data_IF_958110553740
#
_entry.id   IF_958110553740
#
_cell.length_a   1.000
_cell.length_b   1.000
_cell.length_c   1.000
_cell.angle_alpha   90.00
_cell.angle_beta   90.00
_cell.angle_gamma   90.00
#
_symmetry.space_group_name_H-M   'P 1'
#
loop_
_entity.id
_entity.type
_entity.pdbx_description
1 polymer ?
#
# COMPACT_ATOMS: atom_id res chain seq x y z
N UNK A 1 12.70 30.30 -9.43
CA UNK A 1 13.01 29.70 -10.89
C UNK A 1 13.27 28.58 -11.02
N UNK A 2 11.82 27.62 -11.04
CA UNK A 2 11.29 26.28 -11.68
C UNK A 2 10.07 26.39 -11.97
N UNK A 3 9.76 25.91 -13.58
CA UNK A 3 8.37 26.01 -14.27
C UNK A 3 7.74 24.85 -13.84
N UNK A 4 6.81 24.72 -12.72
CA UNK A 4 5.89 24.19 -12.53
C UNK A 4 3.90 23.95 -13.37
N UNK A 5 4.29 24.72 -13.85
CA UNK A 5 2.33 24.63 -14.83
C UNK A 5 2.28 24.01 -15.87
N UNK A 6 3.45 23.31 -16.72
CA UNK A 6 2.56 23.24 -17.94
C UNK A 6 2.87 21.16 -18.55
N UNK A 7 2.53 20.72 -17.29
CA UNK A 7 2.33 19.73 -17.33
C UNK A 7 0.95 19.11 -16.98
N UNK A 8 -0.10 19.19 -17.97
CA UNK A 8 -1.61 18.81 -18.05
C UNK A 8 -1.64 17.59 -17.89
N UNK A 9 -2.87 17.29 -17.42
CA UNK A 9 -3.65 16.02 -16.98
C UNK A 9 -3.30 14.78 -18.35
N UNK A 10 -2.58 15.54 -19.51
CA UNK A 10 -2.27 14.34 -20.10
C UNK A 10 0.06 13.75 -19.98
N UNK A 11 0.10 14.90 -19.08
CA UNK A 11 1.35 14.51 -19.17
C UNK A 11 2.14 13.59 -18.12
N UNK A 12 3.31 13.09 -17.89
CA UNK A 12 4.26 12.57 -17.45
C UNK A 12 3.66 12.37 -15.71
N UNK A 13 3.76 11.39 -15.64
CA UNK A 13 3.29 11.04 -13.79
C UNK A 13 4.02 10.54 -12.69
N UNK A 14 4.54 11.41 -11.90
CA UNK A 14 5.31 11.54 -11.08
C UNK A 14 4.70 11.17 -10.03
N UNK A 15 5.07 9.91 -8.96
CA UNK A 15 5.13 9.24 -8.29
C UNK A 15 5.81 9.24 -7.15
N UNK A 16 4.87 9.68 -5.76
CA UNK A 16 6.24 10.29 -4.82
C UNK A 16 6.05 8.92 -3.54
N UNK A 17 6.36 8.07 -3.28
CA UNK A 17 6.74 6.54 -2.78
C UNK A 17 7.70 6.42 -1.42
N UNK A 18 7.15 5.83 -0.48
CA UNK A 18 7.84 5.81 0.58
C UNK A 18 9.39 5.08 0.29
N UNK A 19 10.53 5.12 0.84
CA UNK A 19 11.81 4.71 0.46
C UNK A 19 12.32 4.07 1.33
N UNK A 20 12.60 2.69 1.37
CA UNK A 20 13.64 1.66 2.44
C UNK A 20 14.17 1.84 3.33
N UNK A 21 14.41 1.84 4.45
CA UNK A 21 15.35 2.93 5.18
C UNK A 21 16.56 1.90 4.92
N UNK A 22 17.53 2.51 4.79
CA UNK A 22 18.69 1.78 5.12
C UNK A 22 19.34 1.23 6.14
N UNK A 23 18.83 2.00 7.31
CA UNK A 23 19.31 1.42 8.33
C UNK A 23 17.60 2.18 9.79
N UNK A 24 17.80 1.02 10.90
CA UNK A 24 16.95 1.23 11.41
C UNK A 24 16.41 2.56 12.14
N UNK A 25 17.52 3.33 12.12
CA UNK A 25 17.06 4.66 12.83
C UNK A 25 17.03 5.56 12.00
N UNK A 26 17.56 5.67 10.53
CA UNK A 26 17.84 6.46 9.56
C UNK A 26 15.87 6.74 9.23
N UNK A 27 15.43 8.39 9.00
CA UNK A 27 14.49 8.93 9.20
C UNK A 27 13.65 8.57 7.56
N UNK A 28 12.33 8.77 7.52
CA UNK A 28 11.96 8.15 6.28
C UNK A 28 12.25 8.82 5.03
N UNK A 29 12.19 8.47 4.42
CA UNK A 29 13.14 9.05 2.79
C UNK A 29 11.87 8.88 2.37
N UNK A 30 11.20 9.66 0.89
CA UNK A 30 10.41 9.37 -0.27
C UNK A 30 11.88 9.76 -1.07
N UNK A 31 11.44 8.65 -2.51
CA UNK A 31 11.64 8.76 -3.47
C UNK A 31 10.64 8.76 -4.74
N UNK A 32 11.07 9.58 -5.55
CA UNK A 32 10.09 10.15 -6.86
C UNK A 32 10.38 9.48 -8.18
N UNK A 33 9.36 8.58 -8.54
CA UNK A 33 9.20 8.11 -9.90
C UNK A 33 8.67 8.79 -10.65
N UNK A 34 8.84 8.90 -12.30
CA UNK A 34 8.88 9.47 -13.15
C UNK A 34 8.08 8.59 -14.34
N UNK A 35 6.79 8.39 -14.38
CA UNK A 35 6.13 7.61 -15.73
C UNK A 35 5.81 8.72 -16.69
N UNK A 36 6.70 8.02 -17.99
CA UNK A 36 6.24 8.83 -18.98
C UNK A 36 4.36 8.65 -19.32
N UNK A 37 4.15 9.74 -20.01
CA UNK A 37 2.81 10.15 -20.61
C UNK A 37 2.58 9.02 -21.62
N UNK A 38 3.66 8.10 -22.32
CA UNK A 38 3.14 7.25 -23.05
C UNK A 38 2.20 5.93 -23.14
N UNK A 39 3.14 5.45 -21.56
CA UNK A 39 2.75 4.41 -21.40
C UNK A 39 1.18 4.68 -20.47
N UNK A 40 0.81 5.55 -20.52
CA UNK A 40 -0.84 5.76 -19.68
C UNK A 40 -1.87 5.81 -20.68
N UNK A 41 -2.82 4.86 -20.95
CA UNK A 41 -3.50 5.06 -21.31
C UNK A 41 -4.93 5.58 -20.69
N UNK A 42 -5.99 6.01 -21.23
CA UNK A 42 -6.73 7.11 -21.05
C UNK A 42 -8.02 6.88 -21.74
N UNK A 43 -9.13 6.07 -21.04
CA UNK A 43 -10.43 5.60 -21.71
C UNK A 43 -11.44 6.80 -21.24
N UNK A 44 -12.28 7.52 -22.13
CA UNK A 44 -13.37 8.00 -21.15
C UNK A 44 -14.78 7.04 -22.17
N UNK A 45 -15.57 7.53 -20.99
CA UNK A 45 -17.17 6.71 -21.13
C UNK A 45 -18.30 7.61 -20.59
N UNK A 46 -19.38 7.71 -20.69
CA UNK A 46 -20.29 8.08 -20.23
C UNK A 46 -20.38 7.66 -18.48
N UNK A 47 -20.51 8.40 -17.68
CA UNK A 47 -20.64 8.09 -16.45
C UNK A 47 -21.54 7.67 -15.90
N UNK A 48 -22.18 6.27 -14.87
CA UNK A 48 -23.04 5.78 -14.73
C UNK A 48 -24.55 6.17 -13.67
N UNK A 49 -25.37 6.96 -13.84
CA UNK A 49 -26.40 7.83 -12.71
C UNK A 49 -27.70 7.40 -12.94
N UNK A 50 -28.04 7.24 -11.90
CA UNK A 50 -29.86 7.43 -12.11
C UNK A 50 -30.13 8.84 -13.33
N UNK A 51 -31.07 9.10 -13.96
CA UNK A 51 -31.05 9.52 -15.24
C UNK A 51 -31.69 10.94 -14.94
N UNK A 52 -31.28 11.95 -15.78
CA UNK A 52 -31.62 13.48 -15.48
C UNK A 52 -31.04 13.94 -16.96
N UNK A 53 -32.19 14.39 -18.11
CA UNK A 53 -31.52 14.81 -18.90
C UNK A 53 -29.94 15.51 -19.57
N UNK A 54 -29.58 15.93 -18.50
CA UNK A 54 -28.06 16.31 -18.67
C UNK A 54 -27.03 15.49 -18.22
N UNK A 55 -27.55 14.34 -17.42
CA UNK A 55 -25.64 13.32 -17.61
C UNK A 55 -26.21 12.52 -18.78
N UNK A 56 -26.64 12.11 -19.61
CA UNK A 56 -26.64 11.23 -20.70
C UNK A 56 -25.99 11.78 -22.22
N UNK A 57 -25.40 13.01 -21.96
CA UNK A 57 -25.00 13.44 -23.30
C UNK A 57 -23.20 13.72 -22.96
N UNK A 58 -22.62 13.87 -21.67
CA UNK A 58 -21.20 14.07 -21.60
C UNK A 58 -20.26 13.13 -21.12
N UNK A 59 -18.85 12.44 -22.01
CA UNK A 59 -18.42 11.45 -21.41
C UNK A 59 -17.49 11.97 -20.58
N UNK A 60 -17.73 12.01 -18.94
CA UNK A 60 -17.30 12.76 -17.88
C UNK A 60 -16.50 11.47 -17.54
N UNK A 61 -16.89 10.85 -17.72
CA UNK A 61 -16.04 9.36 -16.61
C UNK A 61 -14.66 9.60 -17.45
N UNK A 62 -13.77 9.33 -16.18
CA UNK A 62 -12.24 9.02 -17.30
C UNK A 62 -12.03 7.85 -16.10
N UNK A 63 -11.04 7.26 -17.04
CA UNK A 63 -10.27 6.20 -17.08
C UNK A 63 -8.83 5.66 -17.48
N UNK A 64 -7.75 5.51 -16.59
CA UNK A 64 -6.88 6.02 -16.73
C UNK A 64 -6.04 4.33 -16.16
N UNK A 65 -5.16 3.62 -17.69
CA UNK A 65 -5.05 2.49 -17.28
C UNK A 65 -3.38 2.22 -17.34
N UNK A 66 -2.51 1.86 -17.03
CA UNK A 66 -1.50 1.32 -16.70
C UNK A 66 -0.43 0.20 -16.64
N UNK A 67 0.04 -0.49 -17.79
CA UNK A 67 1.01 -1.54 -18.06
C UNK A 67 1.97 -1.31 -16.90
N UNK A 68 2.00 -2.27 -15.90
CA UNK A 68 2.92 -2.69 -14.65
C UNK A 68 3.65 -3.48 -14.79
N UNK A 69 3.32 -4.54 -16.05
CA UNK A 69 4.08 -5.88 -16.10
C UNK A 69 5.23 -5.79 -17.46
N UNK A 70 4.74 -4.65 -18.65
CA UNK A 70 5.49 -4.10 -19.48
C UNK A 70 6.10 -2.90 -19.33
N UNK A 71 6.33 -2.41 -18.48
CA UNK A 71 7.02 -0.94 -18.06
C UNK A 71 8.49 -1.09 -17.53
N UNK A 72 9.02 -0.13 -18.80
CA UNK A 72 10.61 0.28 -18.43
C UNK A 72 11.11 1.22 -17.09
N UNK A 73 9.84 1.75 -16.77
CA UNK A 73 9.95 3.32 -15.76
C UNK A 73 10.18 3.12 -14.44
N UNK A 74 9.56 1.50 -14.57
CA UNK A 74 9.89 0.95 -12.31
C UNK A 74 11.35 -0.31 -12.80
N UNK A 75 12.32 -0.03 -11.56
CA UNK A 75 13.30 -0.76 -11.84
C UNK A 75 12.80 -2.45 -11.38
N UNK A 76 13.37 -3.56 -11.74
CA UNK A 76 12.75 -4.62 -11.71
C UNK A 76 12.57 -5.19 -10.47
N UNK A 77 13.13 -4.90 -9.15
CA UNK A 77 13.22 -4.95 -8.07
C UNK A 77 12.03 -4.59 -7.25
N UNK A 78 11.61 -3.37 -7.68
CA UNK A 78 9.89 -2.42 -7.31
C UNK A 78 9.07 -3.08 -8.12
N UNK A 79 9.15 -3.72 -9.91
CA UNK A 79 8.38 -4.33 -10.37
C UNK A 79 7.60 -5.23 -9.63
N UNK A 80 8.53 -6.38 -9.43
CA UNK A 80 8.44 -7.36 -8.51
C UNK A 80 7.36 -7.19 -7.45
N UNK A 81 7.53 -6.54 -6.36
CA UNK A 81 6.71 -6.00 -5.45
C UNK A 81 5.88 -5.52 -5.99
N UNK A 82 5.58 -4.67 -6.90
CA UNK A 82 4.31 -3.93 -6.68
C UNK A 82 3.54 -4.72 -7.35
N UNK A 83 3.58 -5.84 -8.52
CA UNK A 83 3.26 -6.69 -9.50
C UNK A 83 2.35 -8.07 -8.05
N UNK A 84 3.35 -7.97 -6.93
CA UNK A 84 3.12 -9.32 -5.86
C UNK A 84 1.83 -8.48 -5.18
N UNK A 85 2.45 -7.34 -4.50
CA UNK A 85 1.35 -6.38 -3.90
C UNK A 85 -0.21 -5.99 -4.22
N UNK A 86 0.09 -5.42 -5.31
CA UNK A 86 -1.53 -4.97 -6.25
C UNK A 86 -1.79 -6.02 -6.96
N UNK A 87 -1.16 -7.20 -6.92
CA UNK A 87 -2.11 -8.66 -7.86
C UNK A 87 -3.20 -8.54 -7.93
N UNK A 88 -4.66 -8.72 -6.57
CA UNK A 88 -5.66 -8.49 -6.49
C UNK A 88 -6.59 -7.23 -7.60
N UNK A 89 -5.67 -6.12 -7.65
CA UNK A 89 -6.01 -4.80 -7.90
C UNK A 89 -5.58 -5.03 -9.57
N UNK A 90 -5.23 -5.74 -10.33
CA UNK A 90 -4.33 -5.75 -11.89
C UNK A 90 -5.30 -6.58 -12.30
N UNK A 91 -5.85 -6.67 -13.63
CA UNK A 91 -6.27 -7.44 -14.59
C UNK A 91 -4.80 -7.47 -15.74
N UNK A 92 -4.68 -9.01 -16.24
CA UNK A 92 -3.37 -8.96 -16.73
C UNK A 92 -1.75 -8.03 -16.33
N UNK A 93 -1.53 -7.94 -15.35
CA UNK A 93 -0.74 -7.19 -14.95
C UNK A 93 -0.53 -5.34 -15.69
N UNK A 94 -1.66 -5.16 -15.92
CA UNK A 94 -2.62 -3.64 -16.09
C UNK A 94 -3.36 -2.84 -14.32
N UNK A 95 -2.47 -2.06 -14.38
CA UNK A 95 -3.69 -1.28 -13.24
C UNK A 95 -4.76 -0.51 -13.99
N UNK A 96 -5.92 -0.56 -13.63
CA UNK A 96 -7.25 0.36 -14.33
C UNK A 96 -7.66 1.19 -12.93
N UNK A 97 -7.53 2.47 -13.07
CA UNK A 97 -8.52 3.27 -11.92
C UNK A 97 -9.26 3.95 -13.13
N UNK A 98 -10.41 4.21 -12.31
CA UNK A 98 -11.73 4.91 -12.69
C UNK A 98 -12.47 5.65 -11.85
N UNK A 99 -12.79 7.42 -12.49
CA UNK A 99 -13.11 8.38 -11.72
C UNK A 99 -14.40 8.68 -12.46
N UNK A 100 -15.88 8.92 -11.92
CA UNK A 100 -16.61 9.54 -12.23
C UNK A 100 -17.74 10.44 -11.41
N UNK A 101 -16.87 11.18 -10.75
CA UNK A 101 -17.50 11.45 -9.30
C UNK A 101 -18.00 12.51 -9.67
N UNK A 102 -17.37 13.86 -10.57
CA UNK A 102 -17.35 15.04 -11.08
C UNK A 102 -17.93 15.15 -12.06
N UNK A 103 -18.90 16.20 -12.58
CA UNK A 103 -19.42 16.53 -13.41
C UNK A 103 -18.52 16.68 -14.93
N UNK A 104 -17.37 17.04 -14.28
CA UNK A 104 -16.77 17.67 -14.98
C UNK A 104 -15.07 16.30 -15.51
N UNK A 105 -15.37 16.73 -16.64
CA UNK A 105 -13.81 15.47 -17.62
C UNK A 105 -13.07 16.09 -16.94
N UNK A 106 -12.46 17.01 -17.10
CA UNK A 106 -10.81 17.57 -16.54
C UNK A 106 -10.97 17.08 -14.99
N UNK A 107 -11.91 17.39 -14.12
CA UNK A 107 -11.46 17.09 -12.81
C UNK A 107 -11.92 15.77 -12.47
N UNK A 108 -12.38 14.61 -13.00
CA UNK A 108 -12.47 13.18 -13.35
C UNK A 108 -10.80 12.46 -13.87
N UNK A 109 -10.22 13.54 -14.63
CA UNK A 109 -9.14 13.11 -14.99
C UNK A 109 -7.90 13.69 -14.08
N UNK A 110 -7.87 14.42 -13.10
CA UNK A 110 -7.08 14.41 -12.14
C UNK A 110 -7.27 13.39 -11.12
N UNK A 111 -8.51 13.67 -10.84
CA UNK A 111 -9.08 12.17 -9.68
C UNK A 111 -8.69 10.86 -10.06
N UNK A 112 -8.54 10.42 -11.12
CA UNK A 112 -8.07 9.48 -11.66
C UNK A 112 -6.68 8.96 -11.38
N UNK A 113 -5.74 10.27 -12.31
CA UNK A 113 -4.38 9.90 -11.94
C UNK A 113 -4.04 10.00 -10.55
N UNK A 114 -4.12 10.66 -9.74
CA UNK A 114 -4.10 10.98 -7.87
C UNK A 114 -4.26 9.66 -7.35
N UNK A 115 -5.22 8.86 -8.11
CA UNK A 115 -5.39 7.45 -7.29
C UNK A 115 -4.90 6.54 -8.06
N UNK A 116 -4.44 6.58 -9.49
CA UNK A 116 -3.11 5.99 -9.62
C UNK A 116 -2.20 5.56 -9.27
N UNK A 117 -1.55 7.43 -9.18
CA UNK A 117 -0.27 7.69 -8.01
C UNK A 117 -0.39 7.03 -6.85
N UNK A 118 -1.44 7.23 -6.36
CA UNK A 118 -1.42 6.16 -4.58
C UNK A 118 -1.27 5.47 -4.81
N UNK A 119 -1.95 4.87 -5.45
CA UNK A 119 -2.29 3.23 -5.61
C UNK A 119 -0.99 2.78 -6.03
N UNK A 120 -0.28 3.03 -7.42
CA UNK A 120 1.52 2.84 -7.44
C UNK A 120 2.07 2.91 -6.15
N UNK A 121 2.19 4.18 -5.51
CA UNK A 121 2.37 4.42 -4.06
C UNK A 121 2.51 3.68 -2.82
N UNK A 122 1.47 2.60 -2.78
CA UNK A 122 1.34 2.05 -2.31
C UNK A 122 1.96 0.57 -2.50
N UNK A 123 1.80 0.21 -3.73
CA UNK A 123 2.40 -0.53 -4.36
C UNK A 123 4.10 -0.84 -4.17
N UNK A 124 4.78 0.04 -4.33
CA UNK A 124 6.17 0.65 -4.30
C UNK A 124 6.32 0.33 -2.81
N UNK A 125 5.54 0.98 -1.60
CA UNK A 125 6.00 0.99 -0.27
C UNK A 125 7.19 0.25 0.23
N UNK A 126 7.67 -0.11 0.94
CA UNK A 126 8.67 -0.90 1.31
C UNK A 126 7.35 -2.03 2.42
N UNK A 127 7.71 -3.48 2.45
CA UNK A 127 7.67 -3.99 3.68
C UNK A 127 6.97 -3.03 5.17
N UNK A 128 6.52 -3.39 5.57
CA UNK A 128 6.25 -3.07 7.29
C UNK A 128 7.41 -4.05 8.00
N UNK A 129 8.17 -3.61 8.54
CA UNK A 129 9.33 -4.21 9.64
C UNK A 129 9.15 -5.21 9.68
N UNK A 130 9.91 -6.28 9.84
CA UNK A 130 9.32 -7.83 10.35
C UNK A 130 9.36 -7.47 11.68
N UNK A 131 8.14 -8.35 11.96
CA UNK A 131 7.58 -8.40 13.59
C UNK A 131 8.86 -9.10 14.52
N UNK A 132 9.49 -8.10 15.43
CA UNK A 132 10.39 -9.09 16.21
C UNK A 132 9.16 -10.05 17.37
N UNK A 133 9.61 -11.45 17.16
CA UNK A 133 9.03 -12.08 18.21
C UNK A 133 9.45 -11.47 19.89
N UNK A 134 8.64 -11.29 20.91
CA UNK A 134 9.17 -11.07 21.69
C UNK A 134 8.93 -12.41 22.68
N UNK A 135 10.31 -12.26 23.32
CA UNK A 135 10.59 -13.26 23.98
C UNK A 135 10.38 -13.05 25.30
N UNK A 136 10.09 -14.66 25.96
CA UNK A 136 9.48 -14.23 27.32
C UNK A 136 10.32 -13.32 28.41
N UNK A 137 9.66 -12.41 29.26
CA UNK A 137 10.80 -11.84 29.36
C UNK A 137 11.37 -12.66 31.01
N UNK A 138 12.54 -12.25 31.35
CA UNK A 138 13.16 -13.02 32.80
C UNK A 138 12.32 -12.75 33.87
N UNK A 139 11.74 -12.09 34.16
CA UNK A 139 10.94 -11.24 35.60
C UNK A 139 10.13 -12.74 35.01
N UNK A 140 9.09 -12.96 34.06
CA UNK A 140 8.09 -13.71 33.78
C UNK A 140 8.36 -15.12 34.00
N UNK A 141 9.66 -15.69 33.65
CA UNK A 141 10.25 -16.99 33.80
C UNK A 141 11.07 -17.51 35.33
N UNK A 142 11.49 -15.93 36.20
CA UNK A 142 11.63 -16.23 37.50
C UNK A 142 10.65 -16.48 38.44
N UNK A 143 9.11 -15.70 38.19
CA UNK A 143 8.38 -15.44 38.90
C UNK A 143 7.72 -16.75 38.54
N UNK A 144 7.56 -17.69 37.45
CA UNK A 144 7.31 -19.15 37.21
C UNK A 144 7.78 -20.15 37.54
N UNK A 145 9.52 -19.83 38.44
CA UNK A 145 10.43 -20.88 38.90
C UNK A 145 9.97 -20.92 40.47
N UNK A 146 9.94 -19.50 40.69
CA UNK A 146 9.13 -19.07 42.64
C UNK A 146 7.88 -19.69 42.58
N UNK A 147 6.81 -19.63 41.57
CA UNK A 147 5.86 -20.26 42.36
C UNK A 147 5.72 -21.78 41.75
N UNK A 148 6.07 -22.14 40.72
CA UNK A 148 6.91 -23.91 41.06
C UNK A 148 6.98 -23.98 42.32
N UNK A 149 8.06 -23.25 42.75
CA UNK A 149 9.16 -24.30 44.05
C UNK A 149 8.17 -23.72 45.46
N UNK A 150 7.24 -22.93 45.19
CA UNK A 150 6.17 -22.76 46.12
C UNK A 150 5.11 -23.58 46.18
N UNK A 151 4.57 -23.84 44.91
CA UNK A 151 3.36 -25.00 45.22
C UNK A 151 4.40 -26.53 45.58
N UNK A 152 5.77 -26.65 45.14
CA UNK A 152 6.41 -28.15 45.86
C UNK A 152 5.92 -28.05 47.15
N UNK A 153 6.87 -26.77 47.63
CA UNK A 153 6.54 -26.89 49.17
C UNK A 153 5.74 -26.76 50.22
N UNK A 154 4.24 -26.65 49.25
CA UNK A 154 2.78 -26.67 49.99
C UNK A 154 2.27 -28.53 49.72
N UNK A 155 2.36 -28.63 48.12
CA UNK A 155 2.12 -30.13 48.73
C UNK A 155 3.15 -31.03 49.57
N UNK A 156 4.44 -31.02 49.39
CA UNK A 156 4.91 -32.00 50.86
C UNK A 156 4.85 -31.25 52.10
N UNK A 157 4.36 -30.44 52.61
CA UNK A 157 3.41 -29.95 53.84
C UNK A 157 2.31 -31.03 53.56
N UNK A 158 2.00 -31.27 52.61
CA UNK A 158 0.49 -31.35 52.40
C UNK A 158 0.44 -33.32 52.27
N UNK A 159 1.68 -34.16 52.32
CA UNK A 159 2.04 -35.56 52.36
C UNK A 159 1.52 -35.82 53.71
N UNK A 160 0.78 -36.06 53.88
CA UNK A 160 0.93 -37.04 55.73
C UNK A 160 1.75 -37.84 55.32
N UNK A 161 2.94 -37.52 56.81
CA UNK A 161 3.54 -38.43 57.46
C UNK A 161 2.65 -40.07 57.47
N UNK A 162 3.22 -41.10 56.39
CA UNK A 162 3.19 -42.52 56.41
C UNK A 162 3.81 -42.70 57.64
N UNK A 163 3.03 -43.43 58.27
CA UNK A 163 3.45 -43.87 60.26
C UNK A 163 3.70 -45.37 59.76
N UNK A 164 4.78 -45.48 59.98
CA UNK A 164 5.53 -47.15 60.06
C UNK A 164 5.81 -47.22 61.20
#
# INVERSE_FOLDING_TARGET
MADETATGVNGPLTVRYLAAPARPHTPRAFAELTIPAAELSWRFSRSAGPGGQSVNTTDSRAELSFDLAATEAIPPWLKTRALERLGPRLTNGVLTVTSSEQRSQLQNREAARDRLAFTLAEGLAPPPPPRREKKTPAGVTRRRLENKARRGQVKQMRRRVDDY
#
